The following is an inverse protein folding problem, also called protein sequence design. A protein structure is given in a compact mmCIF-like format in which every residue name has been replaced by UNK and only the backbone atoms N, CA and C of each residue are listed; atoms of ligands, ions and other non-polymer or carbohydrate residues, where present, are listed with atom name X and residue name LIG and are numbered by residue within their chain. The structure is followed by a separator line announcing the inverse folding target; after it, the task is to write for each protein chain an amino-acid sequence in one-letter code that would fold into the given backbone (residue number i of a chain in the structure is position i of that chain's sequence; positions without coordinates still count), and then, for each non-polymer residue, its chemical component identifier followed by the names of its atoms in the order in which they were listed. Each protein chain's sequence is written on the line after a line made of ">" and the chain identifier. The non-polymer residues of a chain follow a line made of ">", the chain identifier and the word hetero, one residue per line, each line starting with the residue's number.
data_IF_088100018371
#
_entry.id   IF_088100018371
#
_cell.length_a   1.000
_cell.length_b   1.000
_cell.length_c   1.000
_cell.angle_alpha   90.00
_cell.angle_beta   90.00
_cell.angle_gamma   90.00
#
_symmetry.space_group_name_H-M   'P 1'
#
loop_
_entity.id
_entity.type
_entity.pdbx_description
1 polymer ?
#
# COMPACT_ATOMS: atom_id res chain seq x y z
N UNK A 1 -1.75 -28.93 19.76
CA UNK A 1 -2.19 -27.68 19.32
C UNK A 1 -1.09 -27.00 17.44
N UNK A 2 -2.64 -26.53 16.94
CA UNK A 2 -2.21 -26.38 15.51
C UNK A 2 -1.40 -24.91 15.79
N UNK A 3 -0.34 -24.83 15.30
CA UNK A 3 0.64 -23.36 15.85
C UNK A 3 -0.15 -22.34 14.76
N UNK A 4 -0.73 -21.29 15.52
CA UNK A 4 -1.42 -20.15 14.44
C UNK A 4 -0.33 -19.66 13.38
N UNK A 5 -0.62 -19.55 12.56
CA UNK A 5 -0.10 -19.08 11.47
C UNK A 5 -0.09 -17.90 11.38
N UNK A 6 1.43 -17.28 11.97
CA UNK A 6 1.58 -15.91 12.16
C UNK A 6 1.30 -15.32 10.56
N UNK A 7 0.20 -14.64 10.08
CA UNK A 7 0.04 -13.51 9.35
C UNK A 7 0.63 -12.57 9.15
N UNK A 8 1.30 -12.31 8.13
CA UNK A 8 1.45 -10.42 8.31
C UNK A 8 0.67 -9.73 8.25
N UNK A 9 0.89 -8.76 9.13
CA UNK A 9 -0.24 -7.90 9.72
C UNK A 9 -0.07 -6.57 9.46
N UNK A 10 -0.68 -5.87 8.98
CA UNK A 10 -0.88 -3.95 8.37
C UNK A 10 -1.67 -3.72 9.48
N UNK A 11 -1.42 -2.45 9.33
CA UNK A 11 -2.09 -1.43 10.37
C UNK A 11 -1.85 0.07 9.61
N UNK A 12 -3.09 0.58 9.09
CA UNK A 12 -3.43 1.72 8.78
C UNK A 12 -3.77 2.85 9.58
N UNK A 13 -3.00 3.97 9.95
CA UNK A 13 -3.82 4.96 10.63
C UNK A 13 -4.14 6.06 9.47
N UNK A 14 -5.00 6.44 9.64
CA UNK A 14 -5.79 7.63 8.57
C UNK A 14 -6.55 8.78 9.70
N UNK A 15 -6.68 10.12 8.41
CA UNK A 15 -7.06 11.09 9.73
C UNK A 15 -8.53 11.45 8.78
N UNK A 16 -8.81 11.69 7.87
CA UNK A 16 -10.33 11.74 7.27
C UNK A 16 -10.91 10.30 6.59
N UNK A 17 -12.41 10.81 6.31
CA UNK A 17 -13.65 10.05 6.00
C UNK A 17 -12.94 9.48 4.58
N UNK A 18 -12.60 10.44 3.96
CA UNK A 18 -12.01 9.76 2.55
C UNK A 18 -10.98 8.43 2.86
N UNK A 19 -10.00 8.54 3.28
CA UNK A 19 -8.85 7.84 3.52
C UNK A 19 -9.39 6.59 3.88
N UNK A 20 -10.39 5.90 4.57
CA UNK A 20 -10.75 5.56 5.74
C UNK A 20 -11.69 4.71 4.93
N UNK A 21 -12.47 5.00 3.90
CA UNK A 21 -13.90 4.33 3.38
C UNK A 21 -12.93 4.23 2.22
N UNK A 22 -11.89 4.44 1.58
CA UNK A 22 -11.42 4.19 0.43
C UNK A 22 -10.47 2.75 0.92
N UNK A 23 -9.81 2.86 2.25
CA UNK A 23 -8.98 1.97 2.32
C UNK A 23 -9.83 0.35 2.85
N UNK A 24 -11.23 0.80 3.26
CA UNK A 24 -12.34 0.09 3.96
C UNK A 24 -12.76 -1.06 2.77
N UNK A 25 -13.09 -0.30 1.69
CA UNK A 25 -13.92 -0.55 0.74
C UNK A 25 -13.06 -1.58 -0.28
N UNK A 26 -11.83 -1.05 -0.37
CA UNK A 26 -10.49 -2.10 -1.01
C UNK A 26 -10.48 -3.20 -0.14
N UNK A 27 -9.83 -3.11 1.38
CA UNK A 27 -10.15 -4.17 1.74
C UNK A 27 -10.86 -5.31 1.78
N UNK A 28 -12.11 -4.83 1.74
CA UNK A 28 -13.51 -5.72 1.29
C UNK A 28 -13.67 -6.37 0.23
N UNK A 29 -13.13 -5.52 -0.92
CA UNK A 29 -12.91 -5.86 -2.11
C UNK A 29 -11.95 -7.54 -2.58
N UNK A 30 -10.82 -6.63 -2.24
CA UNK A 30 -10.15 -7.32 -2.48
C UNK A 30 -9.07 -8.38 -1.46
N UNK A 31 -9.95 -8.74 -0.33
CA UNK A 31 -9.59 -9.54 1.05
C UNK A 31 -8.25 -9.41 1.47
N UNK A 32 -7.82 -8.05 1.70
CA UNK A 32 -6.59 -7.77 2.11
C UNK A 32 -6.65 -7.24 3.41
N UNK A 33 -5.28 -8.36 4.31
CA UNK A 33 -5.45 -8.43 5.63
C UNK A 33 -4.85 -7.50 6.26
N UNK A 34 -5.87 -6.46 6.74
CA UNK A 34 -5.66 -4.96 7.46
C UNK A 34 -5.90 -4.63 8.48
N UNK A 35 -6.27 -3.70 9.46
CA UNK A 35 -6.47 -2.86 10.28
C UNK A 35 -6.69 -1.48 10.23
N UNK A 36 -7.83 -0.74 9.80
CA UNK A 36 -7.75 0.66 9.97
C UNK A 36 -7.70 1.00 11.31
N UNK A 37 -7.21 2.18 11.77
CA UNK A 37 -7.21 3.16 13.46
C UNK A 37 -7.39 4.44 12.54
N UNK A 38 -7.98 5.53 13.61
CA UNK A 38 -9.50 4.96 14.36
C UNK A 38 -10.35 3.65 13.59
N UNK A 39 -10.89 3.14 14.36
CA UNK A 39 -12.33 2.38 13.57
C UNK A 39 -13.18 4.02 13.60
N UNK A 40 -13.74 3.99 12.08
CA UNK A 40 -14.22 5.25 12.21
C UNK A 40 -14.30 6.24 12.56
N UNK A 41 -13.52 7.20 12.46
CA UNK A 41 -13.14 8.67 13.00
C UNK A 41 -14.23 9.14 13.63
N UNK A 42 -14.70 9.38 14.55
CA UNK A 42 -16.06 9.78 15.63
C UNK A 42 -16.12 11.35 14.98
N UNK A 43 -17.09 11.96 14.60
CA UNK A 43 -17.22 13.06 13.67
C UNK A 43 -15.52 13.67 12.67
N UNK A 44 -15.60 12.61 12.36
CA UNK A 44 -14.87 12.78 10.76
C UNK A 44 -13.57 13.19 10.88
N UNK A 45 -13.00 13.82 11.34
CA UNK A 45 -11.53 14.05 11.82
C UNK A 45 -10.95 13.44 12.94
N UNK A 46 -9.91 13.15 12.80
CA UNK A 46 -8.69 12.81 14.27
C UNK A 46 -7.23 13.54 13.17
N UNK A 47 -6.85 14.05 13.96
CA UNK A 47 -5.16 14.79 13.74
C UNK A 47 -3.95 13.65 13.42
N UNK A 48 -3.39 13.81 12.56
CA UNK A 48 -2.23 13.28 12.61
C UNK A 48 -1.44 13.13 14.05
N UNK A 49 -1.56 14.15 15.06
CA UNK A 49 -0.84 14.23 16.36
C UNK A 49 -1.56 12.79 17.17
N UNK A 50 -2.88 12.63 16.79
CA UNK A 50 -4.13 11.93 17.51
C UNK A 50 -3.21 10.23 17.34
N UNK A 51 -3.39 10.35 15.64
CA UNK A 51 -2.88 8.90 15.06
C UNK A 51 -1.60 8.50 15.89
N UNK A 52 -0.42 9.84 15.34
CA UNK A 52 1.07 9.03 16.64
C UNK A 52 0.94 9.20 17.77
N UNK A 53 -0.35 9.38 19.02
CA UNK A 53 -0.29 8.76 20.27
C UNK A 53 -1.18 6.80 19.80
N UNK A 54 -1.59 6.71 18.72
CA UNK A 54 -2.27 5.50 18.74
C UNK A 54 -0.84 4.06 18.19
N UNK A 55 -0.24 4.87 17.17
CA UNK A 55 1.22 4.77 16.69
C UNK A 55 1.79 4.09 17.92
N UNK A 56 2.19 5.00 19.08
CA UNK A 56 2.80 4.74 19.98
C UNK A 56 2.64 3.52 20.62
N UNK A 57 1.16 3.53 21.28
CA UNK A 57 0.36 2.63 21.99
C UNK A 57 0.98 1.29 21.29
N UNK A 58 0.35 1.42 19.98
CA UNK A 58 1.14 0.01 18.51
C UNK A 58 2.49 -0.41 18.68
N UNK A 59 3.26 0.59 18.67
CA UNK A 59 5.15 0.16 18.96
C UNK A 59 5.65 0.10 20.18
N UNK A 60 4.74 0.16 21.16
CA UNK A 60 4.72 -0.23 22.65
C UNK A 60 4.45 -1.75 23.30
N UNK A 61 3.83 -2.52 21.99
CA UNK A 61 3.44 -4.09 22.53
C UNK A 61 4.36 -4.58 21.79
N UNK A 62 4.40 -5.94 22.29
CA UNK A 62 5.46 -6.91 22.49
C UNK A 62 5.52 -6.95 20.91
N UNK A 63 6.92 -7.47 20.27
CA UNK A 63 6.67 -7.61 19.21
C UNK A 63 6.04 -8.79 17.77
N UNK A 64 5.75 -9.65 18.89
CA UNK A 64 4.91 -10.67 18.32
C UNK A 64 3.18 -10.20 18.36
N UNK A 65 2.82 -9.51 19.22
CA UNK A 65 1.27 -8.73 19.07
C UNK A 65 1.81 -7.71 18.08
N UNK A 66 2.84 -7.01 17.31
CA UNK A 66 2.82 -5.59 16.91
C UNK A 66 2.69 -5.64 15.37
N UNK A 67 2.13 -5.17 14.69
CA UNK A 67 2.04 -5.16 13.51
C UNK A 67 3.08 -5.08 12.74
N UNK A 68 3.49 -5.85 11.58
CA UNK A 68 4.58 -5.96 10.93
C UNK A 68 4.53 -4.83 9.85
N UNK A 69 4.06 -4.07 9.30
CA UNK A 69 3.89 -2.82 9.33
C UNK A 69 2.55 -1.72 9.59
N UNK A 70 3.29 -0.40 9.59
CA UNK A 70 2.53 0.56 10.20
C UNK A 70 2.62 1.56 9.19
N UNK A 71 1.72 2.16 8.65
CA UNK A 71 1.35 3.47 7.68
C UNK A 71 0.24 4.40 8.80
N UNK A 72 1.01 5.70 8.25
CA UNK A 72 0.02 6.98 8.85
C UNK A 72 -0.32 7.42 7.44
N UNK A 73 -1.73 7.36 6.85
CA UNK A 73 -1.96 8.39 5.87
C UNK A 73 -2.75 10.00 6.34
N UNK A 74 -1.73 10.11 5.36
CA UNK A 74 -1.83 12.08 5.59
C UNK A 74 -2.12 13.00 4.38
N UNK A 75 -3.35 14.03 4.23
CA UNK A 75 -3.07 15.33 3.81
C UNK A 75 -2.19 16.31 4.59
N UNK A 76 -1.35 16.75 3.32
CA UNK A 76 -0.35 17.90 4.15
C UNK A 76 -0.56 19.34 3.72
N UNK A 77 -2.00 19.41 2.89
CA UNK A 77 -2.37 20.93 2.83
C UNK A 77 -2.09 21.96 4.08
N UNK A 78 -3.12 21.01 5.19
CA UNK A 78 -2.97 21.80 6.04
C UNK A 78 -2.07 22.17 6.87
N UNK A 79 -0.97 21.07 6.44
CA UNK A 79 -0.05 21.59 7.66
C UNK A 79 1.30 22.27 6.86
N UNK A 80 1.04 22.04 5.33
CA UNK A 80 2.16 23.47 4.98
C UNK A 80 1.91 24.96 4.34
N UNK A 81 0.81 25.17 5.13
CA UNK A 81 0.16 26.32 5.17
C UNK A 81 0.80 27.18 6.43
N UNK A 82 0.99 26.40 7.19
CA UNK A 82 1.78 26.72 8.93
C UNK A 82 3.12 26.27 8.86
N UNK A 83 4.48 26.70 8.46
CA UNK A 83 5.78 26.64 8.54
C UNK A 83 6.39 25.92 10.27
N UNK A 84 5.23 26.65 10.92
CA UNK A 84 5.86 26.19 12.90
C UNK A 84 5.17 24.64 12.33
N UNK A 85 3.52 24.20 12.48
CA UNK A 85 3.41 22.93 12.23
C UNK A 85 3.88 22.03 10.99
N UNK A 86 4.72 22.83 9.74
CA UNK A 86 5.77 21.99 8.98
C UNK A 86 6.52 21.35 9.46
N UNK A 87 7.07 22.16 10.28
CA UNK A 87 8.16 21.86 10.82
C UNK A 87 8.16 21.20 12.07
N UNK A 88 7.22 21.17 12.77
CA UNK A 88 7.21 19.79 13.87
C UNK A 88 6.79 18.76 13.23
N UNK A 89 5.99 18.88 12.21
CA UNK A 89 5.73 17.03 11.64
C UNK A 89 7.02 16.87 10.76
N UNK A 90 7.74 17.25 9.98
CA UNK A 90 9.21 16.70 9.53
C UNK A 90 9.84 16.19 10.95
N UNK A 91 9.82 16.79 11.72
CA UNK A 91 10.76 16.14 13.40
C UNK A 91 9.74 14.59 13.61
N UNK A 92 8.70 15.12 13.80
CA UNK A 92 7.97 14.11 14.39
C UNK A 92 7.92 12.84 13.21
N UNK A 93 7.56 13.02 11.63
CA UNK A 93 8.39 12.05 10.80
C UNK A 93 9.52 11.72 10.81
N UNK A 94 10.77 12.35 11.01
CA UNK A 94 12.07 12.08 11.08
C UNK A 94 12.00 10.66 12.34
N UNK A 95 11.20 11.06 13.17
CA UNK A 95 11.78 9.96 14.55
C UNK A 95 11.06 8.96 14.57
N UNK A 96 9.44 9.06 13.70
CA UNK A 96 8.80 7.47 14.00
C UNK A 96 9.19 6.45 12.44
N UNK A 97 9.41 7.53 11.60
CA UNK A 97 10.59 6.58 10.17
C UNK A 97 11.24 5.60 10.80
N UNK A 98 12.40 6.15 12.00
CA UNK A 98 13.16 5.14 12.30
C UNK A 98 12.98 4.34 13.45
N UNK A 99 11.71 4.49 13.53
CA UNK A 99 10.98 2.98 14.98
C UNK A 99 10.07 2.51 13.65
N UNK A 100 10.25 2.73 12.30
CA UNK A 100 9.73 1.80 11.23
C UNK A 100 7.99 1.74 10.91
N UNK A 101 7.66 2.85 11.27
CA UNK A 101 6.15 4.17 10.52
C UNK A 101 6.68 4.47 9.07
N UNK A 102 5.75 4.26 8.32
CA UNK A 102 6.08 4.51 7.00
C UNK A 102 4.90 5.62 6.81
N UNK A 103 5.17 6.83 6.67
CA UNK A 103 4.34 8.32 6.00
C UNK A 103 3.96 8.19 4.49
N UNK A 104 2.43 7.76 4.71
CA UNK A 104 2.19 7.68 3.54
C UNK A 104 1.48 9.58 2.98
N UNK A 105 2.08 10.37 2.79
CA UNK A 105 1.59 11.42 2.19
C UNK A 105 1.03 11.54 0.87
N UNK A 106 0.05 12.70 1.18
CA UNK A 106 -0.83 13.13 -0.71
C UNK A 106 -0.59 15.21 -0.27
N UNK A 107 -0.39 15.26 -1.01
CA UNK A 107 -0.29 17.24 -1.20
C UNK A 107 -1.08 17.30 -2.81
N UNK A 108 -1.87 18.28 -2.56
CA UNK A 108 -2.54 18.62 -0.99
C UNK A 108 -3.56 17.74 -0.81
N UNK A 109 -4.34 16.59 -1.00
CA UNK A 109 -4.70 15.33 -0.36
C UNK A 109 -5.13 14.51 -1.10
N UNK A 110 -5.68 12.99 -0.46
CA UNK A 110 -5.19 12.08 -0.79
C UNK A 110 -6.64 11.98 -2.58
N UNK A 111 -7.11 13.01 -2.74
CA UNK A 111 -8.36 12.97 -3.89
C UNK A 111 -6.94 13.31 -5.36
N UNK A 112 -5.65 13.57 -4.94
CA UNK A 112 -5.30 13.50 -6.16
C UNK A 112 -4.72 12.10 -6.60
N UNK A 113 -5.11 10.89 -5.51
CA UNK A 113 -5.38 9.80 -6.01
C UNK A 113 -5.81 9.34 -7.00
N UNK A 114 -7.64 9.44 -6.71
CA UNK A 114 -8.57 9.32 -7.70
C UNK A 114 -8.49 10.32 -8.80
N UNK A 115 -7.60 11.26 -8.95
CA UNK A 115 -7.33 11.83 -10.62
C UNK A 115 -6.39 11.19 -11.10
N UNK A 116 -5.54 10.53 -10.06
CA UNK A 116 -4.70 9.48 -10.99
C UNK A 116 -5.24 8.24 -11.66
N UNK A 117 -6.36 7.83 -11.31
CA UNK A 117 -7.13 6.99 -12.06
C UNK A 117 -7.32 6.97 -13.19
N UNK A 118 -7.89 8.22 -13.31
CA UNK A 118 -8.66 8.86 -14.16
C UNK A 118 -7.78 9.92 -15.32
N UNK A 119 -6.39 10.18 -14.83
CA UNK A 119 -5.67 10.57 -15.82
C UNK A 119 -5.02 10.00 -16.68
N UNK A 120 -5.25 9.69 -17.98
CA UNK A 120 -4.65 9.28 -18.95
C UNK A 120 -3.31 9.02 -19.10
N UNK A 121 -2.17 9.83 -18.74
CA UNK A 121 -1.34 10.31 -18.47
C UNK A 121 -0.70 11.19 -17.52
N UNK A 122 0.50 10.96 -16.60
CA UNK A 122 0.45 12.39 -15.60
C UNK A 122 1.00 13.75 -16.63
N UNK A 123 0.15 14.49 -16.12
CA UNK A 123 0.12 16.04 -16.22
C UNK A 123 0.53 16.49 -14.91
N UNK A 124 1.56 17.25 -14.88
CA UNK A 124 1.83 18.00 -13.85
C UNK A 124 0.53 19.11 -13.24
N UNK A 125 0.53 19.51 -12.17
CA UNK A 125 -1.03 20.40 -11.46
C UNK A 125 -0.13 20.73 -10.32
N UNK A 126 -0.92 22.13 -10.23
CA UNK A 126 -0.29 23.22 -9.18
C UNK A 126 -1.17 23.12 -8.26
N UNK A 127 -2.07 22.73 -7.47
CA UNK A 127 -2.97 22.52 -6.40
C UNK A 127 -2.70 22.66 -4.91
N UNK A 128 -2.95 23.70 -4.54
CA UNK A 128 -2.56 24.55 -3.09
C UNK A 128 -3.44 23.42 -1.70
N UNK A 129 -4.42 23.46 -2.16
CA UNK A 129 -5.29 23.14 -1.32
C UNK A 129 -6.80 22.20 -1.84
N UNK A 130 -7.27 21.44 -0.90
CA UNK A 130 -8.59 20.39 -1.43
C UNK A 130 -9.38 21.38 -2.53
N UNK A 131 -9.61 22.08 -2.38
CA UNK A 131 -10.67 23.38 -3.07
C UNK A 131 -10.29 23.57 -4.20
N UNK A 132 -9.48 23.46 -4.34
CA UNK A 132 -8.30 23.54 -6.09
C UNK A 132 -8.55 22.11 -6.79
N UNK A 133 -7.94 21.42 -5.80
CA UNK A 133 -8.38 20.08 -6.56
C UNK A 133 -9.75 19.28 -6.86
N UNK A 134 -10.99 19.91 -5.66
CA UNK A 134 -12.55 19.47 -6.09
C UNK A 134 -13.45 20.28 -7.62
N UNK A 135 -12.89 20.88 -8.65
CA UNK A 135 -13.28 21.40 -9.59
C UNK A 135 -13.20 20.19 -10.58
N UNK A 136 -11.35 20.00 -10.68
CA UNK A 136 -10.67 18.87 -11.42
C UNK A 136 -11.77 17.33 -11.15
N UNK A 137 -11.73 17.09 -9.88
CA UNK A 137 -12.44 15.83 -9.74
C UNK A 137 -13.76 15.73 -9.62
N UNK A 138 -14.50 16.70 -10.19
CA UNK A 138 -16.27 16.84 -10.42
C UNK A 138 -15.95 16.62 -11.96
N UNK A 139 -14.78 16.76 -12.77
CA UNK A 139 -15.36 17.07 -14.05
C UNK A 139 -15.16 15.53 -14.88
N UNK A 140 -14.08 14.41 -13.56
CA UNK A 140 -14.08 12.99 -13.83
C UNK A 140 -14.78 12.01 -13.12
N UNK A 141 -15.64 12.73 -11.96
CA UNK A 141 -16.44 12.21 -10.63
C UNK A 141 -17.46 12.87 -10.59
N UNK A 142 -18.81 12.86 -11.53
CA UNK A 142 -19.52 14.03 -11.12
C UNK A 142 -20.30 13.57 -9.96
N UNK A 143 -20.58 14.99 -9.44
CA UNK A 143 -21.23 15.06 -7.97
C UNK A 143 -20.19 14.43 -6.96
N UNK A 144 -18.81 14.50 -6.94
CA UNK A 144 -17.84 13.78 -5.49
C UNK A 144 -18.28 14.44 -5.07
N UNK A 145 -18.82 13.96 -3.11
CA UNK A 145 -18.92 14.44 -2.54
C UNK A 145 -17.39 14.03 -1.29
N UNK A 146 -16.93 14.63 -0.03
CA UNK A 146 -16.41 13.64 0.81
C UNK A 146 -17.68 13.32 1.90
N UNK A 147 -18.39 12.59 1.42
CA UNK A 147 -19.17 11.95 2.46
C UNK A 147 -19.01 10.17 2.29
N UNK A 148 -19.36 9.84 3.67
CA UNK A 148 -20.11 8.39 4.16
C UNK A 148 -21.08 7.71 2.56
N UNK A 149 -22.14 8.81 2.59
CA UNK A 149 -22.95 8.16 1.33
C UNK A 149 -22.54 8.16 -0.17
N UNK A 150 -22.04 9.44 -0.45
CA UNK A 150 -21.13 8.97 -1.72
C UNK A 150 -19.99 7.83 -1.83
N UNK A 151 -19.24 7.91 -0.92
CA UNK A 151 -18.22 6.32 -1.24
C UNK A 151 -19.53 5.23 -1.32
N UNK A 152 -20.47 4.87 -0.26
CA UNK A 152 -20.99 3.54 -0.71
C UNK A 152 -21.94 3.64 -1.37
N UNK A 153 -22.41 4.41 -2.27
CA UNK A 153 -23.61 4.43 -3.15
C UNK A 153 -22.93 4.55 -4.66
N UNK A 154 -22.31 5.29 -5.21
CA UNK A 154 -21.66 6.18 -5.99
C UNK A 154 -20.66 4.97 -7.36
N UNK A 155 -21.88 4.88 -8.38
CA UNK A 155 -21.42 3.66 -9.14
C UNK A 155 -20.28 4.09 -9.66
N UNK A 156 -20.14 5.16 -10.13
CA UNK A 156 -18.97 5.62 -10.90
C UNK A 156 -17.54 5.46 -9.98
N UNK A 157 -17.67 6.18 -8.76
CA UNK A 157 -16.99 5.81 -7.80
C UNK A 157 -16.42 4.45 -7.67
N UNK A 158 -17.34 3.30 -7.55
CA UNK A 158 -17.20 1.73 -7.25
C UNK A 158 -16.49 1.49 -8.47
N UNK A 159 -17.23 1.70 -9.96
CA UNK A 159 -16.11 0.91 -10.97
C UNK A 159 -15.13 1.26 -11.41
N UNK A 160 -14.72 2.99 -11.39
CA UNK A 160 -13.22 3.74 -11.71
C UNK A 160 -12.79 3.46 -10.93
N UNK A 161 -12.65 3.84 -9.42
CA UNK A 161 -11.23 3.73 -8.35
C UNK A 161 -11.50 2.61 -7.98
N UNK A 162 -12.48 1.49 -7.38
CA UNK A 162 -12.47 0.81 -6.40
C UNK A 162 -12.12 -0.52 -7.30
N UNK A 163 -13.11 -0.86 -8.40
CA UNK A 163 -12.82 -1.86 -8.97
C UNK A 163 -12.19 -2.24 -10.44
N UNK A 164 -11.79 -1.37 -11.08
CA UNK A 164 -10.92 -1.24 -12.26
C UNK A 164 -9.60 -1.44 -12.31
N UNK A 165 -9.26 -2.82 -12.27
CA UNK A 165 -7.89 -2.76 -12.44
C UNK A 165 -6.83 -2.27 -13.12
N UNK A 166 -7.31 -1.51 -14.43
CA UNK A 166 -6.55 -0.67 -15.22
C UNK A 166 -6.21 0.63 -14.62
N UNK A 167 -7.34 1.30 -14.53
CA UNK A 167 -7.99 2.62 -13.92
C UNK A 167 -6.45 2.50 -12.52
N UNK A 168 -6.61 1.44 -11.48
CA UNK A 168 -5.22 1.37 -10.52
C UNK A 168 -3.87 1.20 -11.51
N UNK A 169 -4.07 0.50 -12.15
CA UNK A 169 -2.65 0.42 -12.72
C UNK A 169 -2.06 1.78 -13.36
N UNK A 170 -3.02 2.72 -13.78
CA UNK A 170 -2.46 4.16 -13.98
C UNK A 170 -2.20 4.91 -13.17
N UNK A 171 -3.30 4.73 -12.51
CA UNK A 171 -2.80 5.20 -10.75
C UNK A 171 -1.76 5.75 -10.51
N UNK A 172 -0.82 3.71 -10.18
CA UNK A 172 0.17 3.89 -9.59
C UNK A 172 1.28 4.55 -10.54
N UNK A 173 1.47 4.16 -12.04
CA UNK A 173 2.15 4.70 -12.97
C UNK A 173 2.58 6.21 -12.86
N UNK A 174 1.09 6.60 -12.84
CA UNK A 174 0.88 8.27 -12.68
C UNK A 174 1.71 9.10 -11.27
N UNK A 175 1.10 8.22 -10.20
CA UNK A 175 2.24 8.18 -8.81
C UNK A 175 3.28 8.06 -8.79
N UNK A 176 3.85 7.45 -9.34
CA UNK A 176 5.52 7.09 -9.30
C UNK A 176 5.95 8.35 -9.86
N UNK A 177 5.44 8.52 -11.05
CA UNK A 177 5.88 9.82 -12.01
C UNK A 177 6.00 11.16 -11.19
N UNK A 178 4.38 11.32 -10.50
CA UNK A 178 4.59 12.12 -9.67
C UNK A 178 5.36 12.32 -8.45
N UNK A 179 5.30 11.73 -7.88
CA UNK A 179 6.82 11.90 -6.98
C UNK A 179 8.05 11.51 -7.05
N UNK A 180 8.53 11.60 -8.61
CA UNK A 180 9.65 11.89 -8.84
C UNK A 180 9.77 13.12 -9.91
N UNK A 181 8.58 14.08 -10.20
CA UNK A 181 8.78 15.52 -10.83
C UNK A 181 9.73 15.91 -9.52
N UNK A 182 10.18 16.92 -10.33
CA UNK A 182 10.86 18.07 -9.77
C UNK A 182 10.07 19.41 -10.44
N UNK A 183 9.57 19.79 -9.49
CA UNK A 183 8.59 21.48 -9.63
C UNK A 183 9.59 22.72 -10.11
N UNK A 184 9.15 23.21 -11.16
CA UNK A 184 10.05 24.62 -11.43
C UNK A 184 9.50 25.58 -10.58
N UNK A 185 10.28 26.78 -10.29
CA UNK A 185 9.91 27.75 -9.44
C UNK A 185 8.72 28.13 -9.57
N UNK A 186 7.82 28.69 -8.52
CA UNK A 186 6.89 28.65 -8.45
C UNK A 186 5.43 27.55 -8.37
N UNK A 187 6.09 26.67 -8.75
CA UNK A 187 4.99 25.07 -9.21
C UNK A 187 5.03 24.54 -7.68
N UNK A 188 3.45 24.58 -7.46
CA UNK A 188 3.25 23.58 -6.27
C UNK A 188 3.44 22.07 -6.60
N UNK A 189 3.96 21.23 -6.01
CA UNK A 189 4.78 20.10 -6.53
C UNK A 189 3.54 19.01 -5.71
N UNK A 190 2.36 18.51 -6.54
CA UNK A 190 1.15 17.51 -6.18
C UNK A 190 1.63 16.00 -6.69
N UNK A 191 1.49 15.49 -5.22
CA UNK A 191 1.67 13.96 -5.62
C UNK A 191 0.85 13.22 -4.53
N UNK A 192 1.05 12.06 -4.49
CA UNK A 192 0.57 10.69 -3.55
C UNK A 192 1.31 9.71 -3.35
N UNK A 193 1.68 9.49 -2.16
CA UNK A 193 2.57 7.79 -1.99
C UNK A 193 1.59 6.86 -1.34
N UNK A 194 -0.15 7.14 -1.92
CA UNK A 194 -0.91 5.89 -1.79
C UNK A 194 -0.55 4.41 -2.16
N UNK A 195 0.47 4.75 -3.69
CA UNK A 195 0.64 3.52 -4.71
C UNK A 195 1.23 2.92 -3.86
N UNK A 196 2.71 3.01 -2.96
CA UNK A 196 3.15 1.94 -2.09
C UNK A 196 2.53 1.64 -0.97
N UNK A 197 1.54 1.80 -0.65
CA UNK A 197 0.27 0.70 0.28
C UNK A 197 -0.14 -0.59 -1.00
N UNK A 198 -0.54 0.35 -1.75
CA UNK A 198 -1.36 -0.73 -3.06
C UNK A 198 -0.12 -1.84 -3.48
N UNK A 199 1.31 -1.46 -3.48
CA UNK A 199 2.29 -2.16 -4.13
C UNK A 199 2.31 -3.41 -2.94
N UNK A 200 2.70 -2.69 -1.76
CA UNK A 200 2.94 -3.66 -0.30
C UNK A 200 1.33 -4.80 -0.78
N UNK A 201 0.32 -4.33 -0.76
CA UNK A 201 -0.86 -5.22 -0.83
C UNK A 201 -0.61 -6.23 -2.00
N UNK A 202 -0.44 -6.33 -2.98
CA UNK A 202 -0.32 -6.98 -4.33
C UNK A 202 0.59 -7.95 -3.62
N UNK A 203 1.87 -7.48 -3.56
CA UNK A 203 3.34 -8.14 -2.98
C UNK A 203 2.99 -9.45 -1.44
N UNK A 204 1.56 -8.67 -0.60
CA UNK A 204 1.04 -9.76 -0.23
C UNK A 204 0.10 -11.19 -0.60
N UNK A 205 -0.19 -10.62 -1.44
CA UNK A 205 -1.13 -10.99 -2.25
C UNK A 205 -0.67 -12.54 -3.25
N UNK A 206 0.65 -12.13 -3.58
CA UNK A 206 1.24 -12.76 -4.30
C UNK A 206 1.81 -14.13 -3.54
N UNK A 207 2.21 -13.65 -2.02
CA UNK A 207 2.92 -14.06 -1.47
C UNK A 207 1.48 -15.54 -0.62
N UNK A 208 0.59 -15.15 -0.65
CA UNK A 208 -0.31 -15.82 -0.28
C UNK A 208 -0.46 -17.02 -1.54
N UNK A 209 -0.66 -16.54 -2.63
CA UNK A 209 -0.80 -17.33 -4.08
C UNK A 209 0.13 -18.35 -4.26
N UNK A 210 1.38 -18.09 -3.85
CA UNK A 210 2.80 -18.91 -3.29
C UNK A 210 2.83 -20.07 -2.60
N UNK A 211 2.11 -19.26 -1.41
CA UNK A 211 2.04 -20.53 -0.37
C UNK A 211 0.48 -21.44 -0.45
N UNK A 212 -0.41 -21.01 -1.12
CA UNK A 212 -1.31 -22.10 -1.85
C UNK A 212 -1.30 -23.01 -2.91
N UNK A 213 -0.29 -22.39 -3.77
CA UNK A 213 -0.10 -23.32 -4.75
C UNK A 213 1.69 -24.35 -4.17
N UNK A 214 2.55 -23.84 -3.53
CA UNK A 214 3.30 -24.73 -2.90
C UNK A 214 3.19 -25.42 -1.99
N UNK A 215 1.39 -25.12 -1.10
CA UNK A 215 0.73 -26.18 -0.05
C UNK A 215 0.14 -27.30 -1.17
N UNK A 216 -0.35 -26.85 -2.16
CA UNK A 216 -0.93 -27.98 -3.02
C UNK A 216 0.10 -29.19 -3.85
N UNK A 217 1.35 -28.20 -4.49
CA UNK A 217 2.19 -29.01 -4.44
C UNK A 217 2.82 -30.08 -3.42
N UNK A 218 3.00 -30.13 -2.51
CA UNK A 218 3.79 -30.68 -1.73
C UNK A 218 3.10 -31.43 -0.94
N UNK A 219 1.58 -31.28 -0.67
CA UNK A 219 0.77 -32.02 -0.13
C UNK A 219 0.96 -32.14 1.60
N UNK A 220 1.66 -30.48 2.00
CA UNK A 220 2.23 -30.15 3.75
C UNK A 220 1.31 -29.08 3.30
N UNK A 221 0.86 -28.01 4.20
CA UNK A 221 1.27 -26.51 4.54
C UNK A 221 2.41 -26.20 5.11
N UNK A 222 2.68 -24.94 4.16
CA UNK A 222 3.78 -24.59 4.40
C UNK A 222 3.67 -23.01 4.57
N UNK A 223 4.70 -22.73 5.94
CA UNK A 223 4.30 -21.11 6.31
C UNK A 223 5.23 -20.61 5.83
N UNK A 224 5.07 -19.09 4.81
CA UNK A 224 5.91 -18.49 4.46
C UNK A 224 6.18 -17.18 5.12
N UNK A 225 6.96 -16.75 5.03
CA UNK A 225 7.64 -15.44 6.23
C UNK A 225 7.81 -14.76 5.46
N UNK A 226 7.24 -13.90 4.95
CA UNK A 226 7.58 -12.28 4.03
C UNK A 226 8.29 -11.46 4.89
N UNK A 227 8.98 -10.24 4.57
CA UNK A 227 10.00 -9.76 5.28
C UNK A 227 9.89 -8.52 3.93
N UNK A 228 9.68 -7.42 4.79
CA UNK A 228 9.91 -6.12 3.80
C UNK A 228 11.40 -5.12 3.98
N UNK A 229 11.71 -5.62 3.25
CA UNK A 229 12.96 -4.76 3.12
C UNK A 229 13.00 -2.95 3.31
N UNK A 230 14.26 -2.14 3.17
CA UNK A 230 14.31 -0.59 3.27
C UNK A 230 14.34 -0.18 1.83
N UNK A 231 14.24 -1.12 0.95
CA UNK A 231 13.67 -0.53 -0.58
C UNK A 231 12.72 -0.83 -0.40
N UNK A 232 11.50 -1.25 0.06
CA UNK A 232 10.30 -1.84 -0.56
C UNK A 232 10.41 -3.07 -0.87
N UNK A 233 11.05 -3.94 -1.15
CA UNK A 233 11.29 -5.29 -1.58
C UNK A 233 10.74 -6.05 -0.45
N UNK A 234 10.27 -7.48 -0.84
CA UNK A 234 9.48 -8.17 -0.14
C UNK A 234 10.59 -9.76 -0.24
N UNK A 235 11.31 -9.78 0.48
CA UNK A 235 12.25 -11.30 0.70
C UNK A 235 10.88 -12.34 1.30
N UNK A 236 10.70 -13.19 0.52
CA UNK A 236 10.11 -14.21 1.29
C UNK A 236 11.03 -15.47 1.23
N UNK A 237 10.37 -16.49 2.27
CA UNK A 237 10.89 -17.14 3.13
C UNK A 237 10.06 -18.47 3.58
N UNK A 238 10.99 -19.96 3.60
CA UNK A 238 9.88 -20.71 4.07
C UNK A 238 10.96 -22.01 5.13
N UNK A 239 9.60 -21.63 6.20
CA UNK A 239 10.87 -23.14 7.14
C UNK A 239 10.95 -24.26 6.98
N UNK A 240 12.20 -24.93 6.43
CA UNK A 240 12.14 -26.65 6.22
C UNK A 240 13.36 -27.17 7.24
N UNK A 241 12.35 -28.20 7.78
CA UNK A 241 13.64 -29.21 8.90
C UNK A 241 13.90 -27.68 10.27
N UNK A 242 13.52 -26.32 10.43
CA UNK A 242 14.18 -25.86 11.67
C UNK A 242 15.10 -24.57 10.51
N UNK A 243 15.34 -24.61 9.46
CA UNK A 243 15.99 -24.14 8.93
C UNK A 243 15.05 -22.97 8.23
N UNK A 244 15.76 -21.86 7.78
CA UNK A 244 14.92 -20.60 6.89
C UNK A 244 15.88 -20.28 5.89
N UNK A 245 15.11 -21.01 4.85
CA UNK A 245 15.25 -21.20 3.41
C UNK A 245 15.09 -19.92 2.74
N UNK A 246 15.52 -19.08 2.06
CA UNK A 246 14.96 -18.17 0.69
C UNK A 246 14.60 -18.75 -0.25
N UNK A 247 13.14 -18.09 -0.66
CA UNK A 247 12.52 -18.73 -1.66
C UNK A 247 12.34 -17.77 -2.93
N UNK A 248 11.90 -16.57 -2.64
CA UNK A 248 11.94 -15.73 -4.08
C UNK A 248 11.86 -14.06 -3.11
N UNK A 249 12.23 -13.42 -4.01
CA UNK A 249 12.40 -12.12 -3.70
C UNK A 249 10.99 -11.34 -4.74
N UNK A 250 10.01 -10.63 -4.31
CA UNK A 250 8.59 -9.83 -5.20
C UNK A 250 10.03 -8.40 -4.70
N UNK A 251 9.80 -7.66 -6.23
CA UNK A 251 10.35 -6.17 -6.27
C UNK A 251 9.51 -5.26 -7.42
N UNK A 252 9.63 -4.41 -7.19
CA UNK A 252 8.60 -3.39 -7.89
C UNK A 252 9.62 -2.53 -8.88
N UNK A 253 9.36 -2.91 -10.44
CA UNK A 253 10.61 -2.24 -11.16
C UNK A 253 9.52 -1.39 -12.15
N UNK A 254 9.17 -0.06 -12.11
CA UNK A 254 8.36 0.81 -12.20
C UNK A 254 6.63 0.51 -11.67
N UNK A 255 6.11 0.06 -12.74
CA UNK A 255 4.71 -0.29 -12.17
C UNK A 255 4.51 -1.63 -12.47
N UNK A 256 5.58 -2.57 -12.73
CA UNK A 256 5.76 -3.59 -13.14
C UNK A 256 6.35 -4.77 -11.82
N UNK A 257 5.56 -5.63 -11.22
CA UNK A 257 6.01 -6.58 -10.12
C UNK A 257 6.80 -7.85 -10.57
N UNK A 258 8.07 -8.28 -10.35
CA UNK A 258 8.58 -9.23 -10.73
C UNK A 258 8.98 -10.13 -9.36
N UNK A 259 8.50 -11.09 -9.54
CA UNK A 259 9.73 -12.00 -8.47
C UNK A 259 11.05 -13.05 -8.92
N UNK A 260 11.68 -12.79 -8.00
CA UNK A 260 12.90 -12.77 -8.31
C UNK A 260 13.37 -14.25 -7.73
N UNK A 261 14.03 -14.96 -8.48
CA UNK A 261 14.33 -16.62 -7.50
C UNK A 261 15.62 -16.74 -7.86
N UNK A 262 16.98 -16.28 -6.68
CA UNK A 262 18.14 -16.53 -7.03
C UNK A 262 18.49 -17.94 -7.03
N UNK A 263 17.93 -19.00 -6.36
CA UNK A 263 18.32 -19.98 -6.46
C UNK A 263 18.28 -21.14 -8.09
N UNK A 264 17.57 -20.27 -8.74
CA UNK A 264 18.21 -20.39 -10.01
C UNK A 264 18.10 -19.29 -11.39
N UNK A 265 18.62 -18.46 -10.43
CA UNK A 265 19.24 -17.35 -11.67
C UNK A 265 18.02 -16.75 -12.12
N UNK A 266 16.69 -16.41 -12.03
CA UNK A 266 14.92 -16.58 -13.02
C UNK A 266 14.76 -15.57 -12.19
N UNK A 267 13.93 -14.38 -13.27
CA UNK A 267 13.44 -13.63 -12.89
C UNK A 267 12.06 -13.79 -13.25
N UNK A 268 10.76 -13.23 -13.01
CA UNK A 268 9.57 -13.99 -13.79
C UNK A 268 8.77 -12.38 -13.46
N UNK A 269 7.43 -12.19 -14.22
CA UNK A 269 6.78 -10.70 -14.36
C UNK A 269 5.61 -11.20 -13.82
N UNK A 270 4.89 -11.08 -12.49
CA UNK A 270 3.64 -10.93 -12.16
C UNK A 270 3.25 -9.92 -12.74
N UNK A 271 1.81 -10.33 -13.56
CA UNK A 271 1.07 -9.32 -13.97
C UNK A 271 -0.53 -9.87 -13.61
N UNK A 272 -0.98 -8.78 -12.70
CA UNK A 272 -2.23 -9.15 -11.93
C UNK A 272 -3.45 -9.87 -13.07
N UNK A 273 -3.25 -9.73 -14.63
CA UNK A 273 -4.13 -10.73 -15.01
C UNK A 273 -3.29 -12.24 -15.54
N UNK A 274 -2.22 -12.27 -15.13
CA UNK A 274 -1.87 -13.48 -15.73
C UNK A 274 -2.32 -14.63 -14.23
N UNK A 275 -2.89 -14.78 -14.70
CA UNK A 275 -2.93 -17.23 -13.92
C UNK A 275 -1.68 -17.26 -14.22
N UNK A 276 -0.50 -16.72 -13.67
CA UNK A 276 0.67 -17.84 -14.08
C UNK A 276 0.38 -18.93 -13.35
N UNK A 277 1.08 -20.01 -14.27
CA UNK A 277 1.23 -20.86 -13.68
C UNK A 277 2.07 -21.34 -12.53
N UNK A 278 1.64 -20.85 -11.80
CA UNK A 278 2.25 -20.98 -10.35
C UNK A 278 3.31 -22.35 -10.17
N UNK A 279 2.20 -23.34 -10.39
CA UNK A 279 2.80 -24.91 -10.15
C UNK A 279 4.27 -24.88 -11.14
N UNK A 280 4.07 -24.29 -12.70
CA UNK A 280 5.14 -24.77 -13.71
C UNK A 280 6.69 -23.77 -12.70
N UNK A 281 5.95 -22.80 -11.80
CA UNK A 281 7.36 -21.66 -11.17
C UNK A 281 7.44 -22.44 -10.38
N UNK A 282 7.11 -22.92 -9.33
CA UNK A 282 6.90 -23.53 -8.06
C UNK A 282 7.84 -24.95 -8.26
N UNK A 283 7.44 -25.89 -8.73
CA UNK A 283 8.13 -27.18 -9.43
C UNK A 283 9.82 -26.66 -10.01
N UNK A 284 9.89 -25.70 -10.47
CA UNK A 284 11.70 -25.26 -10.82
C UNK A 284 12.25 -24.53 -9.95
N UNK A 285 11.28 -23.86 -9.03
CA UNK A 285 12.03 -23.25 -6.97
C UNK A 285 12.34 -24.29 -6.82
N UNK A 286 10.76 -25.29 -5.98
CA UNK A 286 11.38 -26.29 -5.49
C UNK A 286 12.41 -27.42 -5.46
N UNK A 287 12.44 -28.00 -6.76
CA UNK A 287 13.80 -28.31 -7.31
C UNK A 287 15.03 -28.37 -7.42
N UNK A 288 15.45 -26.75 -7.06
CA UNK A 288 16.37 -26.34 -7.25
C UNK A 288 16.74 -25.52 -5.61
N UNK A 289 15.70 -26.21 -4.93
CA UNK A 289 15.99 -26.35 -3.34
C UNK A 289 16.08 -27.53 -2.92
N UNK A 290 15.34 -28.11 -3.02
CA UNK A 290 15.34 -29.65 -2.89
C UNK A 290 16.76 -30.46 -3.12
N UNK A 291 17.32 -30.20 -4.31
CA UNK A 291 18.29 -30.94 -5.17
C UNK A 291 19.33 -30.43 -4.18
N UNK A 292 19.38 -30.12 -2.97
CA UNK A 292 20.72 -29.31 -2.04
C UNK A 292 20.78 -29.56 -0.66
#
# INVERSE_FOLDING_TARGET
>A
MAKLELRYTVKIFSEGITEWHYFDTLRAIKRFNFSMEPAIPQNGKSSYKQNLKLIERELKKNPQERADAIFLVIDTDTLRNDSKQWGLYLQNKAKYEKLGVTFIESHPCIEIWFLYHLMEKFGHTSYQIYDDVLPSLRKVLAGYEKTARYYRSNRTFANEIMLSQENRDRAIANAIKACKYEPVEGEIHNYTKVHEVIRLFRMLQRVNDIRVATTELLRTPIILKPVLDDNGNMQVSFNHNGEQLPLCMLKYDGSQLKCIVNSIGKTFELNDSSTIDHKSLLVEVLSGILEH
#
